data_IF_613425471795
#
_entry.id   IF_613425471795
#
_cell.length_a   1.000
_cell.length_b   1.000
_cell.length_c   1.000
_cell.angle_alpha   90.00
_cell.angle_beta   90.00
_cell.angle_gamma   90.00
#
_symmetry.space_group_name_H-M   'P 1'
#
loop_
_entity.id
_entity.type
_entity.pdbx_description
1 polymer ?
#
# COMPACT_ATOMS: atom_id res chain seq x y z
N UNK A 1 -14.41 -1.22 16.53
CA UNK A 1 -14.31 -2.29 15.78
C UNK A 1 -14.89 -2.87 14.45
N UNK A 2 -14.40 -2.43 13.22
CA UNK A 2 -15.43 -3.01 12.07
C UNK A 2 -16.33 -4.16 11.91
N UNK A 3 -17.37 -4.38 11.54
CA UNK A 3 -17.97 -5.62 11.64
C UNK A 3 -17.55 -7.12 10.92
N UNK A 4 -16.32 -6.62 9.51
CA UNK A 4 -15.70 -7.27 8.92
C UNK A 4 -14.74 -7.60 9.22
N UNK A 5 -13.75 -7.22 10.39
CA UNK A 5 -13.30 -7.86 11.09
C UNK A 5 -13.18 -9.09 11.78
N UNK A 6 -14.74 -8.99 12.63
CA UNK A 6 -15.09 -10.75 13.40
C UNK A 6 -15.61 -11.08 12.26
N UNK A 7 -16.15 -11.15 11.38
CA UNK A 7 -16.46 -12.08 10.12
C UNK A 7 -15.36 -13.13 9.64
N UNK A 8 -13.94 -12.27 9.38
CA UNK A 8 -12.70 -13.85 9.57
C UNK A 8 -12.46 -14.07 10.32
N UNK A 9 -12.15 -13.79 11.49
CA UNK A 9 -11.90 -15.16 12.42
C UNK A 9 -12.98 -15.79 13.01
N UNK A 10 -14.48 -15.42 12.84
CA UNK A 10 -15.46 -16.41 12.98
C UNK A 10 -14.77 -17.35 11.78
N UNK A 11 -15.19 -17.07 10.73
CA UNK A 11 -14.80 -17.85 9.67
C UNK A 11 -13.96 -19.01 9.37
N UNK A 12 -12.84 -18.76 10.10
CA UNK A 12 -11.39 -19.37 10.10
C UNK A 12 -11.76 -20.58 11.22
N UNK A 13 -12.48 -19.74 12.95
CA UNK A 13 -13.08 -20.66 13.49
C UNK A 13 -14.31 -21.37 13.22
N UNK A 14 -15.05 -21.54 12.53
CA UNK A 14 -15.96 -22.37 11.67
C UNK A 14 -15.17 -23.62 11.02
N UNK A 15 -14.20 -22.82 10.23
CA UNK A 15 -13.18 -24.15 9.06
C UNK A 15 -12.90 -24.90 10.30
N UNK A 16 -12.07 -24.23 11.54
CA UNK A 16 -11.52 -24.96 12.33
C UNK A 16 -12.31 -26.27 13.09
N UNK A 17 -13.70 -25.76 13.98
CA UNK A 17 -14.18 -26.92 13.92
C UNK A 17 -15.11 -27.94 13.08
N UNK A 18 -15.12 -27.50 11.90
CA UNK A 18 -15.17 -28.72 10.80
C UNK A 18 -14.23 -29.53 10.61
N UNK A 19 -13.43 -28.64 10.82
CA UNK A 19 -11.85 -29.49 10.02
C UNK A 19 -11.69 -30.55 10.75
N UNK A 20 -11.97 -30.18 12.85
CA UNK A 20 -11.43 -31.16 13.30
C UNK A 20 -12.61 -32.72 13.54
N UNK A 21 -13.71 -31.80 13.45
CA UNK A 21 -14.93 -32.71 13.04
C UNK A 21 -15.08 -33.84 11.88
N UNK A 22 -14.25 -33.19 10.79
CA UNK A 22 -14.16 -34.29 9.66
C UNK A 22 -13.31 -35.42 9.88
N UNK A 23 -11.95 -34.98 10.39
CA UNK A 23 -10.68 -35.71 10.89
C UNK A 23 -10.77 -36.60 12.10
N UNK A 24 -12.03 -36.11 12.19
CA UNK A 24 -11.76 -37.27 14.02
C UNK A 24 -13.21 -38.30 13.68
N UNK A 25 -14.40 -37.85 12.42
CA UNK A 25 -15.35 -38.61 12.62
C UNK A 25 -15.13 -39.68 11.43
N UNK A 26 -13.93 -39.35 10.29
CA UNK A 26 -13.33 -40.75 9.30
C UNK A 26 -12.95 -42.02 10.59
N UNK A 27 -13.18 -42.81 10.19
CA UNK A 27 -12.25 -43.91 10.96
C UNK A 27 -11.30 -44.48 10.25
N UNK A 28 -10.36 -43.66 10.24
CA UNK A 28 -8.69 -44.07 10.39
C UNK A 28 -7.91 -44.66 11.12
N UNK A 29 -7.06 -45.05 11.00
CA UNK A 29 -5.74 -45.52 12.05
C UNK A 29 -5.28 -43.81 12.54
N UNK A 30 -5.00 -43.40 14.06
CA UNK A 30 -4.21 -42.46 14.00
C UNK A 30 -2.88 -42.31 14.42
N UNK A 31 -2.08 -42.65 13.41
CA UNK A 31 -0.80 -43.35 13.30
C UNK A 31 0.14 -42.16 13.83
N UNK A 32 1.22 -41.89 13.81
CA UNK A 32 2.65 -40.74 14.75
C UNK A 32 2.40 -39.70 13.39
N UNK A 33 2.39 -40.60 12.46
CA UNK A 33 2.02 -39.53 10.99
C UNK A 33 0.64 -38.21 10.94
N UNK A 34 0.04 -39.13 11.34
CA UNK A 34 -1.34 -38.29 11.67
C UNK A 34 -1.43 -37.02 12.65
N UNK A 35 -0.66 -37.40 13.68
CA UNK A 35 0.14 -36.36 14.98
C UNK A 35 0.39 -35.30 15.10
N UNK A 36 1.46 -35.91 13.80
CA UNK A 36 3.01 -34.71 13.12
C UNK A 36 1.81 -33.58 12.17
N UNK A 37 0.97 -34.74 11.42
CA UNK A 37 0.48 -33.68 10.09
C UNK A 37 -0.55 -32.95 11.02
N UNK A 38 -1.19 -33.14 11.75
CA UNK A 38 -2.21 -32.37 12.78
C UNK A 38 -1.46 -31.04 13.20
N UNK A 39 -0.46 -31.09 14.58
CA UNK A 39 0.13 -30.57 14.81
C UNK A 39 0.61 -29.18 13.51
N UNK A 40 1.47 -29.60 12.76
CA UNK A 40 1.30 -28.24 11.54
C UNK A 40 0.09 -27.98 11.02
N UNK A 41 -0.67 -28.30 11.51
CA UNK A 41 -2.22 -27.83 10.71
C UNK A 41 -2.72 -27.16 11.67
N UNK A 42 -2.53 -27.48 13.09
CA UNK A 42 -3.10 -26.43 14.09
C UNK A 42 -2.34 -25.30 14.10
N UNK A 43 -0.70 -24.89 13.68
CA UNK A 43 0.10 -24.20 13.80
C UNK A 43 -0.44 -23.15 12.54
N UNK A 44 -0.66 -24.51 10.90
CA UNK A 44 -1.44 -23.37 9.99
C UNK A 44 -2.99 -22.42 10.30
N UNK A 45 -3.50 -23.04 11.36
CA UNK A 45 -4.63 -22.01 11.93
C UNK A 45 -4.48 -21.12 12.78
N UNK A 46 -3.84 -21.62 13.56
CA UNK A 46 -2.82 -20.25 14.14
C UNK A 46 -2.32 -19.08 13.84
N UNK A 47 -1.87 -19.45 12.65
CA UNK A 47 -0.85 -18.42 11.90
C UNK A 47 -1.97 -18.18 10.58
N UNK A 48 -3.27 -18.31 10.42
CA UNK A 48 -4.03 -17.46 10.21
C UNK A 48 -4.53 -16.44 11.56
N UNK A 49 -4.60 -16.22 12.68
CA UNK A 49 -4.72 -15.21 13.75
C UNK A 49 -3.76 -14.04 13.14
N UNK A 50 -2.32 -14.59 13.38
CA UNK A 50 -1.05 -13.98 12.98
C UNK A 50 -1.32 -12.75 12.25
N UNK A 51 -1.39 -13.21 11.12
CA UNK A 51 -1.51 -13.16 9.52
C UNK A 51 -2.88 -12.36 9.26
N UNK A 52 -4.04 -12.05 10.01
CA UNK A 52 -5.01 -11.16 9.91
C UNK A 52 -4.63 -9.72 10.63
N UNK A 53 -4.10 -10.56 12.34
CA UNK A 53 -3.91 -9.30 12.96
C UNK A 53 -2.85 -8.44 11.86
N UNK A 54 -1.85 -8.69 11.60
CA UNK A 54 -0.57 -7.94 10.38
C UNK A 54 -1.44 -7.41 9.86
N UNK A 55 -2.43 -8.10 8.70
CA UNK A 55 -2.95 -7.39 7.95
C UNK A 55 -3.83 -6.08 7.98
N UNK A 56 -4.88 -6.13 9.22
CA UNK A 56 -5.45 -5.15 9.57
C UNK A 56 -4.83 -4.18 11.09
N UNK A 57 -3.66 -4.40 11.17
CA UNK A 57 -2.98 -3.70 12.03
C UNK A 57 -2.77 -2.75 12.15
N UNK A 58 -2.39 -2.51 10.83
CA UNK A 58 -2.30 -0.35 10.38
C UNK A 58 -3.42 -0.13 9.56
N UNK A 59 -4.47 -0.53 9.36
CA UNK A 59 -5.68 -0.93 8.51
C UNK A 59 -6.34 0.49 9.77
N UNK A 60 -6.58 2.05 9.59
CA UNK A 60 -6.95 2.78 10.08
C UNK A 60 -7.89 3.28 8.68
N UNK A 61 -7.68 3.39 6.94
CA UNK A 61 -8.10 4.05 6.30
C UNK A 61 -8.74 2.97 5.32
N UNK A 62 -9.90 2.73 4.67
CA UNK A 62 -10.39 2.14 3.24
C UNK A 62 -9.01 1.38 2.62
N UNK A 63 -7.94 2.03 2.25
CA UNK A 63 -7.07 1.85 1.22
C UNK A 63 -5.94 1.10 2.23
N UNK A 64 -5.68 1.21 2.95
CA UNK A 64 -4.66 0.65 3.89
C UNK A 64 -5.28 -1.55 4.17
N UNK A 65 -6.88 -1.39 4.06
CA UNK A 65 -7.56 -2.57 4.33
C UNK A 65 -7.55 -3.25 2.92
N UNK A 66 -7.26 -2.48 1.78
CA UNK A 66 -7.29 -2.91 0.72
C UNK A 66 -6.00 -3.74 0.35
N UNK A 67 -4.51 -2.70 0.99
CA UNK A 67 -3.32 -3.39 0.86
C UNK A 67 -3.09 -4.70 1.65
N UNK A 68 -4.16 -4.97 2.90
CA UNK A 68 -3.68 -6.08 3.79
C UNK A 68 -4.35 -7.23 2.47
N UNK A 69 -4.85 -6.85 2.06
CA UNK A 69 -5.59 -8.28 1.06
C UNK A 69 -4.42 -9.30 0.35
N UNK A 70 -3.34 -9.01 0.04
CA UNK A 70 -2.53 -9.78 -0.36
C UNK A 70 -1.96 -11.10 0.72
N UNK A 71 -1.39 -10.01 1.89
CA UNK A 71 -1.32 -10.70 2.95
C UNK A 71 -2.17 -11.63 3.69
N UNK A 72 -3.47 -11.39 3.76
CA UNK A 72 -4.79 -12.19 3.54
C UNK A 72 -4.54 -13.82 2.78
N UNK A 73 -4.43 -13.37 1.35
CA UNK A 73 -4.48 -14.56 0.94
C UNK A 73 -3.26 -15.53 0.25
N UNK A 74 -1.78 -14.98 0.98
CA UNK A 74 -0.63 -15.69 1.19
C UNK A 74 -1.05 -16.76 2.42
N UNK A 75 -1.49 -16.40 3.46
CA UNK A 75 -2.68 -16.75 4.56
C UNK A 75 -3.18 -18.03 4.11
N UNK A 76 -4.52 -17.69 3.06
CA UNK A 76 -5.07 -18.78 2.48
C UNK A 76 -4.96 -19.78 2.00
N UNK A 77 -3.86 -19.40 1.18
CA UNK A 77 -3.43 -20.11 -0.24
C UNK A 77 -2.33 -21.62 0.57
N UNK A 78 -1.82 -20.88 1.95
CA UNK A 78 -0.78 -21.68 2.96
C UNK A 78 -2.04 -22.89 3.52
N UNK A 79 -3.20 -21.81 4.33
CA UNK A 79 -3.91 -23.12 4.83
C UNK A 79 -4.28 -23.56 4.51
N UNK A 80 -5.06 -23.58 2.55
CA UNK A 80 -5.48 -24.98 1.76
C UNK A 80 -4.23 -26.07 1.71
N UNK A 81 -3.24 -25.28 1.28
CA UNK A 81 -2.00 -26.00 0.69
C UNK A 81 -1.56 -27.09 1.99
N UNK A 82 -1.74 -27.08 3.05
CA UNK A 82 -1.38 -27.23 4.65
C UNK A 82 -2.79 -28.56 4.64
N UNK A 83 -3.77 -28.48 4.18
CA UNK A 83 -5.17 -29.09 4.45
C UNK A 83 -4.61 -30.54 3.35
N UNK A 84 -4.53 -29.84 2.19
CA UNK A 84 -4.42 -30.96 0.78
C UNK A 84 -3.07 -32.12 1.75
N UNK A 85 -2.09 -31.25 1.83
CA UNK A 85 -1.10 -32.12 2.35
C UNK A 85 -1.21 -32.74 3.77
N UNK A 86 -2.00 -32.23 4.60
CA UNK A 86 -2.29 -33.07 6.07
C UNK A 86 -3.30 -34.59 5.11
N UNK A 87 -4.28 -34.33 4.67
CA UNK A 87 -5.64 -35.35 3.73
C UNK A 87 -4.14 -36.32 2.81
N UNK A 88 -3.34 -35.84 2.11
CA UNK A 88 -2.16 -36.89 1.52
C UNK A 88 -1.39 -38.20 2.86
N UNK A 89 -1.09 -37.29 3.56
CA UNK A 89 -0.41 -37.93 4.62
C UNK A 89 -1.45 -38.99 5.67
N UNK A 90 -3.22 -38.54 5.82
CA UNK A 90 -3.78 -39.89 6.53
C UNK A 90 -4.00 -40.82 5.40
N UNK A 91 -4.19 -40.84 4.00
CA UNK A 91 -4.26 -41.64 3.22
C UNK A 91 -2.69 -42.30 3.21
N UNK A 92 -1.91 -42.14 3.64
CA UNK A 92 -0.64 -43.01 3.83
C UNK A 92 0.14 -43.20 5.09
N UNK A 93 -0.58 -44.00 6.10
CA UNK A 93 -0.26 -43.96 7.45
C UNK A 93 0.95 -44.67 7.70
N UNK A 94 1.37 -45.51 6.52
CA UNK A 94 2.59 -46.18 7.00
C UNK A 94 4.04 -45.71 6.49
N UNK A 95 3.82 -44.02 6.12
CA UNK A 95 5.04 -43.84 5.70
C UNK A 95 6.14 -43.46 7.35
N UNK A 96 7.12 -43.09 6.72
CA UNK A 96 8.04 -42.68 8.00
C UNK A 96 7.48 -41.28 8.50
N UNK A 97 7.65 -41.29 10.12
CA UNK A 97 7.62 -40.62 10.25
C UNK A 97 8.84 -38.71 10.00
N UNK A 98 9.46 -38.88 9.17
CA UNK A 98 10.61 -37.36 8.85
C UNK A 98 9.96 -36.86 7.93
N UNK A 99 9.13 -37.11 6.98
CA UNK A 99 8.22 -36.77 5.85
C UNK A 99 7.69 -36.08 6.14
N UNK A 100 6.51 -36.27 7.38
CA UNK A 100 5.60 -35.01 7.28
C UNK A 100 6.51 -34.36 7.71
N UNK A 101 7.22 -34.00 8.35
CA UNK A 101 8.20 -33.17 9.09
C UNK A 101 8.53 -32.40 8.47
N UNK A 102 9.30 -32.93 7.39
CA UNK A 102 10.39 -32.06 6.20
C UNK A 102 9.54 -31.24 5.38
N UNK A 103 8.24 -31.99 5.04
CA UNK A 103 6.92 -31.43 4.33
C UNK A 103 6.25 -30.30 4.52
N UNK A 104 6.04 -30.59 5.92
CA UNK A 104 5.21 -29.13 6.80
C UNK A 104 6.11 -28.31 7.08
N UNK A 105 7.28 -28.49 7.64
CA UNK A 105 8.77 -27.43 7.56
C UNK A 105 8.90 -26.61 6.49
N UNK A 106 8.70 -27.15 5.17
CA UNK A 106 9.34 -26.31 4.17
C UNK A 106 8.01 -25.46 3.79
N UNK A 107 6.54 -25.77 3.75
CA UNK A 107 5.92 -25.37 3.38
C UNK A 107 5.33 -23.89 4.36
N UNK A 108 5.61 -24.33 5.66
CA UNK A 108 5.67 -23.73 6.89
C UNK A 108 6.48 -22.16 6.28
N UNK A 109 8.18 -22.67 6.14
CA UNK A 109 8.90 -21.92 6.05
C UNK A 109 8.77 -21.09 4.74
N UNK A 110 8.78 -21.53 3.49
CA UNK A 110 7.89 -20.92 2.27
C UNK A 110 7.01 -19.91 2.57
N UNK A 111 6.26 -19.93 2.72
CA UNK A 111 4.58 -19.21 3.64
C UNK A 111 5.20 -18.21 4.47
N UNK A 112 6.37 -17.94 5.45
CA UNK A 112 6.47 -17.57 6.07
C UNK A 112 7.51 -16.37 5.68
N UNK A 113 8.13 -16.81 4.31
CA UNK A 113 8.63 -15.48 3.35
C UNK A 113 8.28 -14.82 2.85
N UNK A 114 7.19 -15.67 2.07
CA UNK A 114 6.44 -14.75 1.46
C UNK A 114 5.89 -13.81 1.78
N UNK A 115 5.02 -14.29 3.14
CA UNK A 115 4.24 -13.15 3.84
C UNK A 115 4.98 -12.01 4.52
N UNK A 116 7.00 -12.54 4.93
CA UNK A 116 7.54 -11.02 4.87
C UNK A 116 7.49 -10.05 4.10
N UNK A 117 7.85 -10.56 2.51
CA UNK A 117 7.65 -10.20 1.33
C UNK A 117 6.98 -8.99 0.79
N UNK A 118 5.48 -9.99 1.29
CA UNK A 118 4.39 -9.07 1.19
C UNK A 118 4.22 -7.85 1.49
N UNK A 119 4.44 -8.01 3.10
CA UNK A 119 4.40 -6.98 4.46
C UNK A 119 5.24 -5.90 4.01
N UNK A 120 6.72 -5.95 3.30
CA UNK A 120 7.82 -5.28 2.85
C UNK A 120 7.14 -4.46 1.63
N UNK A 121 6.71 -5.25 0.56
CA UNK A 121 6.23 -4.40 -0.54
C UNK A 121 4.55 -3.34 -0.62
N UNK A 122 4.05 -3.88 0.90
CA UNK A 122 2.89 -3.21 1.48
C UNK A 122 3.28 -1.67 1.90
N UNK A 123 4.68 -1.56 2.89
CA UNK A 123 5.57 -0.77 3.18
C UNK A 123 5.81 0.81 2.35
N UNK A 124 6.93 0.08 1.39
CA UNK A 124 7.19 0.64 0.56
C UNK A 124 5.76 1.25 -0.34
N UNK A 125 4.97 1.01 -0.92
CA UNK A 125 3.49 1.81 -1.47
C UNK A 125 3.45 2.43 -0.68
N UNK A 126 2.90 2.53 0.64
CA UNK A 126 2.19 3.80 1.45
C UNK A 126 3.32 4.54 1.44
N UNK A 127 4.65 3.91 1.19
CA UNK A 127 5.63 5.40 1.78
C UNK A 127 5.75 6.34 0.15
N UNK A 128 5.43 5.68 -0.53
CA UNK A 128 5.80 6.22 -2.35
C UNK A 128 4.37 6.96 -2.16
N UNK A 129 3.14 6.26 -1.99
CA UNK A 129 1.90 7.14 -1.90
C UNK A 129 1.46 8.80 -0.87
N UNK A 130 2.50 8.30 0.30
CA UNK A 130 2.73 9.66 0.66
C UNK A 130 3.33 10.27 0.22
N UNK A 131 4.26 10.06 -0.10
CA UNK A 131 5.40 10.89 -1.01
C UNK A 131 4.39 11.82 -1.71
N UNK A 132 3.59 11.31 -2.76
CA UNK A 132 2.94 11.70 -3.72
C UNK A 132 1.71 12.40 -3.50
N UNK A 133 1.19 11.82 -2.22
CA UNK A 133 -0.05 13.16 -1.54
C UNK A 133 0.78 14.04 -1.14
N UNK A 134 2.02 14.29 -0.37
CA UNK A 134 2.62 15.85 -0.18
C UNK A 134 2.59 16.16 -1.26
N UNK A 135 3.37 15.77 -2.69
CA UNK A 135 3.75 16.81 -3.68
C UNK A 135 2.16 17.42 -4.31
N UNK A 136 1.59 16.41 -4.78
CA UNK A 136 0.24 17.05 -4.95
C UNK A 136 -0.45 18.07 -4.14
N UNK A 137 -0.05 18.01 -2.62
CA UNK A 137 -0.37 19.00 -1.49
C UNK A 137 0.22 20.47 -1.98
N UNK A 138 1.43 20.17 -2.30
CA UNK A 138 2.02 21.82 -2.49
C UNK A 138 2.27 21.97 -3.41
N UNK A 139 1.21 21.56 -4.55
CA UNK A 139 0.98 21.84 -6.25
C UNK A 139 0.41 22.53 -5.32
N UNK A 140 -1.22 22.10 -5.41
CA UNK A 140 -2.86 22.85 -4.70
C UNK A 140 -2.47 24.20 -4.09
N UNK A 141 -1.31 24.08 -2.68
CA UNK A 141 -1.14 25.18 -2.15
C UNK A 141 -0.61 25.77 -3.20
N UNK A 142 0.56 25.99 -3.91
CA UNK A 142 0.68 27.15 -4.76
C UNK A 142 -0.26 27.40 -5.60
N UNK A 143 -1.03 26.90 -6.28
CA UNK A 143 -2.27 26.97 -6.90
C UNK A 143 -2.87 27.92 -6.01
N UNK A 144 -3.51 27.78 -5.20
CA UNK A 144 -4.53 28.49 -4.17
C UNK A 144 -3.77 30.08 -3.85
N UNK A 145 -2.01 30.12 -3.75
CA UNK A 145 -1.32 31.17 -3.51
C UNK A 145 -1.83 31.92 -4.78
N UNK A 146 -1.22 31.76 -6.13
CA UNK A 146 -1.64 32.42 -7.48
C UNK A 146 -2.79 32.72 -7.62
N UNK A 147 -3.83 32.01 -7.23
CA UNK A 147 -5.37 32.48 -7.34
C UNK A 147 -5.77 34.02 -6.15
N UNK A 148 -5.10 33.72 -5.11
CA UNK A 148 -5.23 34.60 -4.35
C UNK A 148 -5.08 36.22 -4.94
N UNK A 149 -3.79 36.01 -5.26
CA UNK A 149 -2.68 36.91 -5.94
C UNK A 149 -3.86 37.80 -6.86
N UNK A 150 -4.52 36.66 -8.13
CA UNK A 150 -4.73 36.97 -8.78
C UNK A 150 -5.90 37.79 -8.34
N UNK A 151 -7.13 37.32 -7.26
CA UNK A 151 -7.55 38.09 -6.90
C UNK A 151 -7.81 39.48 -6.23
N UNK A 152 -6.37 39.55 -5.69
CA UNK A 152 -5.99 41.13 -4.90
C UNK A 152 -5.93 41.84 -6.17
N UNK A 153 -5.77 41.68 -6.85
CA UNK A 153 -4.86 42.42 -8.17
C UNK A 153 -5.88 43.28 -9.04
N UNK A 154 -6.04 44.74 -8.70
CA UNK A 154 -6.75 45.42 -9.51
C UNK A 154 -6.51 45.31 -11.28
N UNK A 155 -5.35 45.24 -11.92
CA UNK A 155 -5.00 45.01 -13.46
C UNK A 155 -5.80 43.82 -13.86
N UNK A 156 -6.33 44.38 -14.92
CA UNK A 156 -6.96 43.20 -15.66
C UNK A 156 -5.90 42.54 -16.55
N UNK A 157 -4.71 42.90 -17.23
CA UNK A 157 -3.45 42.16 -17.53
C UNK A 157 -3.03 41.19 -16.45
N UNK A 158 -2.62 41.98 -15.10
CA UNK A 158 -1.91 41.14 -14.21
C UNK A 158 -2.57 40.14 -13.96
N UNK A 159 -4.04 40.14 -14.02
CA UNK A 159 -4.86 38.98 -13.05
C UNK A 159 -4.87 37.95 -14.05
N UNK A 160 -4.99 38.37 -15.71
CA UNK A 160 -5.36 36.89 -16.83
C UNK A 160 -4.11 36.34 -16.82
N UNK A 161 -2.56 37.04 -16.67
CA UNK A 161 -1.32 36.11 -17.04
C UNK A 161 -1.28 35.29 -15.47
N UNK A 162 -2.00 35.75 -13.99
CA UNK A 162 -1.81 34.67 -13.04
C UNK A 162 -2.67 34.22 -12.81
N UNK A 163 -4.18 34.36 -13.32
CA UNK A 163 -5.09 32.71 -14.16
C UNK A 163 -4.53 31.68 -14.77
N UNK A 164 -3.77 32.16 -15.71
CA UNK A 164 -2.93 31.43 -16.72
C UNK A 164 -1.95 30.61 -16.16
N UNK A 165 -1.44 31.06 -15.26
CA UNK A 165 -0.14 30.47 -14.25
C UNK A 165 -1.15 29.19 -13.61
N UNK A 166 -1.92 29.72 -12.64
CA UNK A 166 -2.99 28.87 -11.56
C UNK A 166 -3.40 27.51 -12.65
N UNK A 167 -3.68 27.81 -13.81
CA UNK A 167 -4.15 26.76 -14.56
C UNK A 167 -2.73 26.30 -15.39
N UNK A 168 -1.66 26.36 -15.22
CA UNK A 168 -0.96 25.56 -15.77
C UNK A 168 -0.33 25.17 -14.50
N UNK A 169 0.14 25.38 -13.28
CA UNK A 169 -0.21 24.65 -12.20
C UNK A 169 -1.19 23.64 -11.88
N UNK A 170 -1.79 24.33 -12.08
CA UNK A 170 -3.65 22.71 -12.01
C UNK A 170 -3.18 21.22 -12.97
N UNK A 171 -2.39 21.58 -13.92
CA UNK A 171 -2.18 20.62 -14.86
C UNK A 171 -0.67 20.13 -15.21
N UNK A 172 -0.06 20.72 -14.12
CA UNK A 172 1.28 20.20 -13.79
C UNK A 172 1.26 18.73 -13.94
N UNK A 173 2.35 18.17 -13.80
CA UNK A 173 2.74 16.48 -12.85
C UNK A 173 2.80 16.68 -11.44
N UNK A 174 1.88 15.92 -10.61
CA UNK A 174 2.54 16.10 -9.35
C UNK A 174 3.94 15.09 -8.91
N UNK A 175 3.97 14.26 -9.72
CA UNK A 175 5.32 13.18 -9.99
C UNK A 175 6.22 14.11 -10.24
N UNK A 176 7.19 14.30 -8.77
CA UNK A 176 8.20 15.66 -8.20
C UNK A 176 9.51 14.34 -7.62
N UNK A 177 10.44 14.35 -8.38
CA UNK A 177 11.87 13.94 -7.55
C UNK A 177 12.70 14.62 -6.73
N UNK A 178 13.62 14.43 -5.61
CA UNK A 178 14.20 14.93 -5.47
C UNK A 178 15.34 16.06 -5.83
N UNK A 179 15.88 15.51 -6.90
CA UNK A 179 16.39 16.81 -7.93
C UNK A 179 15.81 17.73 -8.31
N UNK A 180 15.08 17.71 -8.28
CA UNK A 180 13.69 19.17 -9.16
C UNK A 180 13.51 19.74 -8.32
N UNK A 181 13.46 19.42 -6.58
CA UNK A 181 13.43 20.08 -5.12
C UNK A 181 14.09 21.74 -5.39
N UNK A 182 15.30 22.12 -6.14
CA UNK A 182 16.17 23.42 -6.17
C UNK A 182 15.16 24.33 -7.15
N UNK A 183 14.38 23.59 -8.28
CA UNK A 183 13.80 24.29 -9.20
C UNK A 183 12.44 24.30 -8.31
N UNK A 184 12.08 23.42 -7.98
CA UNK A 184 10.38 23.82 -6.66
C UNK A 184 10.48 25.01 -5.92
N UNK A 185 11.66 24.82 -5.26
CA UNK A 185 12.06 26.00 -4.42
C UNK A 185 11.78 27.09 -4.83
N UNK A 186 12.74 27.86 -5.82
CA UNK A 186 13.08 29.00 -6.47
C UNK A 186 11.45 29.41 -7.07
N UNK A 187 10.29 28.34 -7.83
CA UNK A 187 9.08 28.83 -8.33
C UNK A 187 8.35 29.47 -7.15
N UNK A 188 7.95 28.48 -5.90
CA UNK A 188 7.45 29.03 -4.30
C UNK A 188 8.66 30.44 -3.97
N UNK A 189 9.71 30.54 -4.06
CA UNK A 189 10.05 31.58 -3.78
C UNK A 189 9.40 33.19 -4.43
N UNK A 190 9.74 32.67 -5.91
CA UNK A 190 9.12 33.65 -6.83
C UNK A 190 7.75 34.16 -6.96
N UNK A 191 6.82 32.78 -6.67
CA UNK A 191 5.08 33.21 -6.20
C UNK A 191 5.30 33.86 -4.77
N UNK A 192 5.48 33.87 -4.35
CA UNK A 192 5.79 34.63 -2.82
C UNK A 192 6.40 36.11 -2.92
N UNK A 193 7.16 36.27 -3.55
CA UNK A 193 7.90 37.41 -4.33
C UNK A 193 6.50 38.49 -5.01
N UNK A 194 5.63 37.55 -5.51
CA UNK A 194 4.41 38.25 -6.28
C UNK A 194 3.36 38.93 -5.54
N UNK A 195 3.01 38.39 -4.72
CA UNK A 195 2.73 39.18 -3.64
C UNK A 195 2.77 40.71 -3.24
N UNK A 196 4.56 40.74 -3.12
CA UNK A 196 4.48 42.10 -2.87
C UNK A 196 5.41 43.04 -4.22
N UNK A 197 5.20 42.16 -5.11
CA UNK A 197 5.57 43.10 -6.63
C UNK A 197 4.75 43.86 -7.24
N UNK A 198 5.25 45.15 -7.46
CA UNK A 198 4.09 46.23 -8.44
C UNK A 198 3.69 45.35 -9.73
N UNK A 199 2.34 46.24 -9.79
CA UNK A 199 1.29 44.90 -10.91
C UNK A 199 2.29 45.37 -11.93
N UNK A 200 2.87 46.34 -12.58
CA UNK A 200 3.65 46.46 -13.79
C UNK A 200 4.65 44.99 -14.11
N UNK A 201 5.52 45.03 -13.36
CA UNK A 201 6.33 43.66 -13.30
C UNK A 201 5.29 42.39 -13.04
N UNK A 202 4.31 42.33 -13.09
CA UNK A 202 3.91 40.90 -12.59
C UNK A 202 3.58 40.13 -13.96
N UNK A 203 3.21 40.80 -14.83
CA UNK A 203 3.02 39.59 -16.19
C UNK A 203 4.82 39.29 -16.50
N UNK A 204 5.86 39.94 -16.14
CA UNK A 204 7.07 39.35 -16.58
C UNK A 204 7.92 38.65 -15.45
N UNK A 205 7.66 38.44 -13.96
CA UNK A 205 7.60 37.69 -13.40
C UNK A 205 7.17 36.37 -13.99
N UNK A 206 5.59 36.78 -13.80
CA UNK A 206 4.62 35.43 -14.33
C UNK A 206 5.31 34.65 -15.19
N UNK A 207 5.72 34.64 -17.07
CA UNK A 207 6.56 34.43 -17.47
C UNK A 207 7.72 33.91 -17.22
N UNK A 208 8.76 34.44 -16.31
CA UNK A 208 9.35 33.41 -15.69
C UNK A 208 9.59 32.27 -15.11
N UNK A 209 8.33 32.41 -14.04
CA UNK A 209 8.22 31.18 -13.21
C UNK A 209 7.36 30.51 -14.51
N UNK A 210 6.69 30.53 -15.45
CA UNK A 210 5.86 29.46 -16.50
C UNK A 210 7.01 28.75 -17.31
N UNK A 211 8.26 29.73 -17.53
CA UNK A 211 9.16 28.94 -18.00
C UNK A 211 10.03 27.58 -17.02
N UNK A 212 10.39 28.32 -15.50
CA UNK A 212 10.96 26.92 -14.93
C UNK A 212 9.76 26.67 -14.32
N UNK A 213 8.40 26.29 -14.69
CA UNK A 213 7.22 25.67 -14.86
C UNK A 213 7.59 24.62 -15.72
N UNK A 214 8.02 24.60 -16.97
CA UNK A 214 8.01 24.09 -18.12
C UNK A 214 9.04 23.78 -17.88
N UNK A 215 10.14 23.84 -17.36
CA UNK A 215 11.27 23.22 -17.24
C UNK A 215 11.25 21.81 -16.26
N UNK A 216 10.54 22.35 -14.93
CA UNK A 216 10.33 21.74 -14.21
C UNK A 216 9.88 20.06 -14.38
N UNK A 217 8.89 20.65 -15.59
CA UNK A 217 7.85 19.39 -16.25
C UNK A 217 8.70 18.46 -17.20
N UNK A 218 8.99 19.45 -17.94
CA UNK A 218 10.25 18.40 -18.86
C UNK A 218 10.85 17.53 -17.99
N UNK A 219 11.63 18.00 -16.98
CA UNK A 219 12.72 16.76 -16.32
C UNK A 219 12.05 16.18 -15.48
N UNK A 220 10.82 16.62 -15.04
CA UNK A 220 10.18 15.30 -14.13
C UNK A 220 9.92 14.09 -15.58
N UNK A 221 9.54 14.43 -16.59
CA UNK A 221 8.96 13.61 -17.52
C UNK A 221 10.25 12.34 -17.73
N UNK A 222 10.99 12.94 -17.64
CA UNK A 222 12.47 12.02 -18.11
C UNK A 222 12.62 11.25 -17.31
N UNK A 223 12.49 11.72 -15.73
CA UNK A 223 12.53 10.69 -14.14
C UNK A 223 11.83 9.95 -14.34
N UNK A 224 10.39 9.29 -15.13
CA UNK A 224 9.57 8.57 -15.21
C UNK A 224 10.10 7.36 -16.03
#
# INVERSE_FOLDING_TARGET
MSRNKKSGYIIVAIAFVLFNVIVFAIPTEKTSVFWIAYAFTLVAFAAQIAIWKAAFNKADTLKSRFLGLPIIHVGVVYLILQLIVFIVFMSLPTIANWIPVVTCAIILGLSGIFLISTDLGREEVVRVEEKVQRKVSSLKELQADVEMIAEAQSDPEAKRALAGLAEKIRYSDPMSDESLAPIEDEISTRIVALKTQPAADTSSSVKQIEILLSERNKKAKLLK
#
